data_IF_815754416456
#
_entry.id   IF_815754416456
#
_cell.length_a   1.000
_cell.length_b   1.000
_cell.length_c   1.000
_cell.angle_alpha   90.00
_cell.angle_beta   90.00
_cell.angle_gamma   90.00
#
_symmetry.space_group_name_H-M   'P 1'
#
loop_
_entity.id
_entity.type
_entity.pdbx_description
1 polymer ?
#
# COMPACT_ATOMS: atom_id res chain seq x y z
N UNK A 1 -11.26 -13.10 34.67
CA UNK A 1 -9.81 -12.54 33.70
C UNK A 1 -9.99 -12.72 32.45
N UNK A 2 -10.15 -11.15 31.44
CA UNK A 2 -10.38 -11.25 29.88
C UNK A 2 -8.94 -11.25 29.46
N UNK A 3 -8.80 -12.82 28.79
CA UNK A 3 -7.67 -12.18 27.67
C UNK A 3 -7.73 -11.45 26.34
N UNK A 4 -7.79 -10.54 26.75
CA UNK A 4 -8.31 -9.42 24.91
C UNK A 4 -6.71 -8.91 24.72
N UNK A 5 -6.02 -9.24 25.12
CA UNK A 5 -4.37 -8.48 24.23
C UNK A 5 -3.87 -9.25 23.10
N UNK A 6 -4.36 -10.89 23.59
CA UNK A 6 -3.10 -11.85 22.36
C UNK A 6 -3.40 -11.70 20.70
N UNK A 7 -5.00 -11.40 20.52
CA UNK A 7 -5.39 -11.23 18.92
C UNK A 7 -4.99 -10.21 18.26
N UNK A 8 -4.58 -9.08 18.98
CA UNK A 8 -4.50 -7.44 18.49
C UNK A 8 -3.28 -7.66 18.21
N UNK A 9 -2.44 -7.99 18.82
CA UNK A 9 -0.84 -8.14 18.87
C UNK A 9 -0.41 -9.21 17.81
N UNK A 10 -1.05 -10.21 17.51
CA UNK A 10 -1.08 -11.64 16.89
C UNK A 10 -0.98 -10.47 15.40
N UNK A 11 -2.47 -9.77 15.48
CA UNK A 11 -2.46 -9.14 13.53
C UNK A 11 -1.52 -8.10 13.73
N UNK A 12 -1.44 -7.42 14.43
CA UNK A 12 -0.50 -6.13 14.54
C UNK A 12 1.36 -7.00 14.04
N UNK A 13 1.38 -7.86 14.40
CA UNK A 13 2.34 -8.76 14.30
C UNK A 13 2.56 -9.08 13.08
N UNK A 14 1.28 -9.43 12.10
CA UNK A 14 1.21 -10.47 10.55
C UNK A 14 0.64 -9.13 9.81
N UNK A 15 0.87 -8.08 10.38
CA UNK A 15 0.61 -6.89 9.41
C UNK A 15 1.92 -5.73 9.01
N UNK A 16 2.80 -5.96 10.28
CA UNK A 16 4.36 -5.65 9.96
C UNK A 16 5.28 -6.57 9.56
N UNK A 17 4.83 -8.05 9.25
CA UNK A 17 5.71 -9.15 8.73
C UNK A 17 5.27 -8.80 7.06
N UNK A 18 4.30 -8.79 7.08
CA UNK A 18 3.27 -8.67 5.45
C UNK A 18 3.91 -7.02 4.94
N UNK A 19 4.02 -5.97 5.57
CA UNK A 19 4.86 -4.76 5.39
C UNK A 19 5.96 -5.11 5.00
N UNK A 20 7.19 -5.33 5.76
CA UNK A 20 8.29 -5.96 5.33
C UNK A 20 8.66 -6.38 4.10
N UNK A 21 7.48 -7.71 4.29
CA UNK A 21 7.51 -8.62 3.37
C UNK A 21 7.47 -7.97 1.91
N UNK A 22 6.71 -7.03 1.78
CA UNK A 22 5.95 -6.16 0.56
C UNK A 22 7.08 -5.80 0.19
N UNK A 23 7.66 -4.68 1.23
CA UNK A 23 8.99 -4.06 1.06
C UNK A 23 10.13 -4.36 0.55
N UNK A 24 10.25 -5.93 1.01
CA UNK A 24 11.54 -6.02 0.41
C UNK A 24 11.59 -7.26 -0.53
N UNK A 25 10.41 -7.68 -0.93
CA UNK A 25 10.31 -8.47 -1.81
C UNK A 25 10.66 -8.03 -3.06
N UNK A 26 10.65 -6.56 -4.01
CA UNK A 26 11.02 -6.44 -4.81
C UNK A 26 13.07 -6.74 -5.27
N UNK A 27 13.30 -6.35 -3.98
CA UNK A 27 15.00 -6.43 -3.85
C UNK A 27 15.34 -7.39 -4.22
N UNK A 28 14.61 -8.33 -3.12
CA UNK A 28 15.07 -10.09 -3.37
C UNK A 28 15.13 -10.60 -4.43
N UNK A 29 13.82 -10.41 -5.25
CA UNK A 29 13.02 -10.83 -7.15
C UNK A 29 14.38 -10.26 -7.73
N UNK A 30 14.78 -8.87 -7.62
CA UNK A 30 15.68 -8.44 -8.47
C UNK A 30 16.86 -9.28 -8.28
N UNK A 31 17.67 -9.20 -7.00
CA UNK A 31 18.70 -10.14 -6.89
C UNK A 31 19.11 -11.16 -6.82
N UNK A 32 17.93 -11.69 -6.88
CA UNK A 32 18.00 -13.66 -6.49
C UNK A 32 18.03 -14.15 -8.12
N UNK A 33 16.68 -13.70 -8.44
CA UNK A 33 16.36 -14.38 -9.79
C UNK A 33 16.63 -13.88 -11.33
N UNK A 34 17.34 -12.45 -11.01
CA UNK A 34 17.67 -11.44 -12.21
C UNK A 34 16.21 -11.17 -12.83
N UNK A 35 15.36 -10.53 -11.96
CA UNK A 35 14.66 -10.12 -12.62
C UNK A 35 14.45 -8.30 -12.58
N UNK A 36 14.10 -7.74 -13.52
CA UNK A 36 14.03 -6.78 -13.44
C UNK A 36 13.51 -5.78 -13.89
N UNK A 37 12.87 -4.31 -13.90
CA UNK A 37 11.40 -3.13 -14.03
C UNK A 37 11.66 -2.35 -15.27
N UNK A 38 11.47 -2.43 -16.54
CA UNK A 38 11.46 -1.57 -17.31
C UNK A 38 10.06 -0.63 -17.68
N UNK A 39 10.43 0.67 -16.80
CA UNK A 39 9.42 1.66 -17.46
C UNK A 39 9.12 1.80 -18.69
N UNK A 40 7.90 2.24 -19.81
CA UNK A 40 7.68 2.38 -21.20
C UNK A 40 7.68 4.04 -20.82
N UNK A 41 8.18 4.78 -21.35
CA UNK A 41 8.47 6.03 -21.40
C UNK A 41 8.11 6.64 -22.76
N UNK A 42 8.05 5.84 -24.19
CA UNK A 42 7.84 6.55 -25.28
C UNK A 42 6.56 5.65 -25.92
N UNK A 43 6.27 6.13 -27.02
CA UNK A 43 4.74 5.09 -27.99
C UNK A 43 5.82 4.23 -28.91
N UNK A 44 6.90 4.05 -28.75
CA UNK A 44 7.76 2.76 -29.55
C UNK A 44 7.22 2.11 -29.98
N UNK A 45 6.73 1.64 -28.61
CA UNK A 45 6.05 -0.32 -28.58
C UNK A 45 4.85 -0.30 -28.61
N UNK A 46 4.23 0.88 -29.38
CA UNK A 46 2.60 0.38 -29.59
C UNK A 46 2.71 -0.36 -30.68
N UNK A 47 1.22 -1.10 -31.10
CA UNK A 47 0.26 -1.14 -29.60
C UNK A 47 0.45 -2.33 -28.64
N UNK A 48 1.79 -2.70 -28.50
CA UNK A 48 2.12 -3.91 -27.91
C UNK A 48 2.30 -3.22 -26.22
N UNK A 49 2.61 -2.06 -26.07
CA UNK A 49 2.68 -1.44 -24.48
C UNK A 49 2.37 -0.05 -24.81
N UNK A 50 2.43 0.64 -24.00
CA UNK A 50 1.74 2.25 -24.10
C UNK A 50 2.73 2.69 -23.15
N UNK A 51 2.88 3.91 -23.31
CA UNK A 51 3.28 4.88 -21.93
C UNK A 51 2.80 4.74 -20.85
N UNK A 52 4.01 4.35 -19.65
CA UNK A 52 3.21 4.21 -19.09
C UNK A 52 3.09 2.69 -18.11
N UNK A 53 3.09 2.15 -18.82
CA UNK A 53 3.33 0.65 -19.06
C UNK A 53 5.04 -0.19 -18.27
N UNK A 54 4.68 -0.94 -17.72
CA UNK A 54 5.61 -1.47 -16.94
C UNK A 54 6.82 -2.86 -17.45
N UNK A 55 7.53 -3.05 -18.15
CA UNK A 55 7.56 -4.84 -18.58
C UNK A 55 8.51 -5.12 -17.47
N UNK A 56 8.11 -5.92 -17.21
CA UNK A 56 9.11 -6.96 -16.17
C UNK A 56 9.67 -7.63 -17.35
N UNK A 57 10.99 -7.97 -16.53
CA UNK A 57 12.27 -8.70 -17.44
C UNK A 57 13.23 -9.31 -16.78
N UNK A 58 13.39 -10.42 -17.37
CA UNK A 58 14.58 -11.92 -16.94
C UNK A 58 15.54 -11.37 -17.12
N UNK A 59 17.08 -11.96 -16.51
CA UNK A 59 18.08 -11.66 -17.11
C UNK A 59 18.41 -13.32 -18.15
N UNK A 60 18.48 -13.45 -19.06
CA UNK A 60 18.86 -14.90 -19.77
C UNK A 60 19.51 -14.66 -20.49
N UNK A 61 20.41 -15.82 -21.09
CA UNK A 61 21.55 -15.88 -21.87
C UNK A 61 21.41 -15.13 -22.89
N UNK A 62 22.01 -14.97 -23.98
CA UNK A 62 22.02 -14.28 -24.82
C UNK A 62 21.24 -15.28 -25.91
N UNK A 63 21.82 -16.66 -26.14
CA UNK A 63 21.71 -17.78 -26.65
C UNK A 63 20.00 -18.07 -26.64
N UNK A 64 19.52 -17.72 -25.72
CA UNK A 64 17.86 -18.43 -25.54
C UNK A 64 16.92 -16.82 -26.06
N UNK A 65 17.51 -16.02 -26.37
CA UNK A 65 16.54 -15.06 -27.09
C UNK A 65 16.46 -15.33 -28.79
N UNK A 66 14.86 -15.49 -28.93
CA UNK A 66 14.71 -16.01 -29.84
C UNK A 66 13.94 -14.69 -30.50
N UNK A 67 13.88 -14.70 -32.03
CA UNK A 67 13.17 -13.85 -32.80
C UNK A 67 11.76 -13.29 -32.84
N UNK A 68 11.35 -12.07 -32.80
CA UNK A 68 10.39 -11.77 -32.08
C UNK A 68 10.33 -11.50 -30.62
N UNK A 69 11.39 -12.30 -29.91
CA UNK A 69 11.21 -11.45 -28.29
C UNK A 69 11.61 -10.28 -28.13
N UNK A 70 10.81 -9.86 -26.79
CA UNK A 70 10.88 -7.95 -26.50
C UNK A 70 12.23 -7.84 -25.54
N UNK A 71 13.51 -7.45 -26.27
CA UNK A 71 14.68 -6.99 -25.29
C UNK A 71 14.48 -5.78 -24.77
N UNK A 72 15.22 -5.96 -23.10
CA UNK A 72 15.37 -4.39 -22.84
C UNK A 72 16.85 -4.21 -22.53
N UNK A 73 17.25 -3.10 -23.40
CA UNK A 73 19.06 -3.08 -23.55
C UNK A 73 18.90 -2.19 -23.71
N UNK A 74 20.63 -1.63 -23.10
CA UNK A 74 21.21 0.17 -22.88
C UNK A 74 21.41 0.05 -23.99
N UNK A 75 21.43 0.93 -24.91
CA UNK A 75 22.50 1.51 -26.54
C UNK A 75 23.71 2.35 -25.59
N UNK A 76 24.87 1.48 -26.38
CA UNK A 76 26.33 1.76 -25.72
C UNK A 76 26.76 3.19 -25.92
N UNK A 77 26.25 3.43 -27.39
CA UNK A 77 26.74 5.05 -27.59
C UNK A 77 26.21 5.66 -27.21
N UNK A 78 24.58 5.78 -26.75
CA UNK A 78 23.98 6.87 -26.36
C UNK A 78 23.88 6.74 -24.95
N UNK A 79 23.86 6.08 -24.34
CA UNK A 79 23.50 5.44 -22.96
C UNK A 79 22.10 5.42 -22.29
N UNK A 80 21.56 5.54 -23.62
CA UNK A 80 19.95 5.40 -23.72
C UNK A 80 19.19 4.12 -23.38
N UNK A 81 18.44 3.62 -22.06
CA UNK A 81 18.16 2.62 -21.79
C UNK A 81 16.69 2.22 -22.77
N UNK A 82 16.46 0.99 -23.30
CA UNK A 82 15.21 0.82 -24.51
C UNK A 82 14.63 -0.51 -24.49
N UNK A 83 13.40 -0.58 -24.82
CA UNK A 83 13.10 -2.29 -25.07
C UNK A 83 12.41 -2.32 -26.51
N UNK A 84 13.08 -3.15 -27.12
CA UNK A 84 12.37 -3.51 -28.46
C UNK A 84 12.22 -4.43 -28.84
N UNK A 85 11.62 -4.99 -30.09
CA UNK A 85 11.42 -6.70 -30.12
C UNK A 85 12.56 -6.64 -31.24
N UNK A 86 13.36 -7.83 -31.08
CA UNK A 86 13.51 -8.79 -31.76
C UNK A 86 13.61 -9.12 -33.02
N UNK A 87 14.16 -8.66 -34.19
CA UNK A 87 13.44 -8.93 -35.60
C UNK A 87 14.71 -9.48 -36.31
N UNK A 88 15.84 -9.57 -35.96
CA UNK A 88 16.73 -10.57 -36.75
C UNK A 88 17.90 -10.83 -35.76
N UNK A 89 18.34 -12.10 -35.53
CA UNK A 89 20.02 -12.54 -35.11
C UNK A 89 20.68 -13.00 -35.59
N UNK A 90 22.29 -12.62 -35.73
CA UNK A 90 23.63 -13.28 -36.56
C UNK A 90 24.38 -13.34 -35.92
N UNK A 91 24.98 -14.97 -35.88
CA UNK A 91 26.42 -15.00 -35.22
C UNK A 91 27.65 -14.41 -35.84
N UNK A 92 28.28 -13.15 -35.72
CA UNK A 92 29.46 -12.94 -36.35
C UNK A 92 30.37 -12.80 -35.40
N UNK A 93 31.55 -14.13 -35.95
CA UNK A 93 32.89 -14.41 -34.88
C UNK A 93 32.72 -14.80 -33.95
N UNK A 94 31.68 -15.46 -33.20
CA UNK A 94 31.37 -15.83 -32.13
C UNK A 94 30.66 -14.96 -31.21
N UNK A 95 30.10 -13.81 -31.79
CA UNK A 95 29.56 -12.39 -30.96
C UNK A 95 28.07 -12.46 -32.02
N UNK A 96 26.60 -12.58 -30.86
CA UNK A 96 25.65 -12.42 -31.61
C UNK A 96 25.17 -11.25 -31.23
N UNK A 97 24.84 -11.02 -32.63
CA UNK A 97 24.12 -9.10 -33.25
C UNK A 97 22.68 -9.49 -33.20
N UNK A 98 22.11 -8.64 -32.68
CA UNK A 98 20.26 -8.55 -32.45
C UNK A 98 20.09 -7.12 -32.83
N UNK A 99 19.05 -7.12 -34.33
CA UNK A 99 18.64 -6.00 -34.70
C UNK A 99 17.46 -5.92 -34.08
N UNK A 100 16.84 -4.78 -33.87
CA UNK A 100 16.20 -5.00 -32.82
C UNK A 100 14.72 -3.57 -33.38
N UNK A 101 13.46 -3.93 -33.33
CA UNK A 101 12.36 -3.02 -33.80
C UNK A 101 11.37 -2.53 -32.67
N UNK A 102 11.19 -1.20 -32.68
CA UNK A 102 9.70 -0.64 -32.05
C UNK A 102 9.04 -1.04 -32.96
N UNK A 103 7.63 -1.68 -32.19
CA UNK A 103 6.49 -2.17 -33.26
C UNK A 103 5.77 -1.07 -33.59
N UNK A 104 6.27 -0.16 -32.95
CA UNK A 104 5.47 1.53 -33.89
C UNK A 104 6.22 2.15 -35.19
N UNK A 105 7.73 1.76 -34.69
CA UNK A 105 8.33 2.57 -35.36
C UNK A 105 8.56 1.81 -37.06
N UNK A 106 8.79 3.05 -37.83
CA UNK A 106 9.05 2.53 -39.63
C UNK A 106 10.39 1.63 -40.12
N UNK A 107 10.92 2.08 -38.66
CA UNK A 107 12.32 1.12 -39.39
C UNK A 107 13.05 0.56 -38.47
N UNK A 108 13.87 -0.56 -38.35
CA UNK A 108 14.84 -1.16 -37.50
C UNK A 108 15.59 -0.28 -37.21
N UNK A 109 16.30 -0.44 -35.96
CA UNK A 109 17.32 0.17 -35.27
C UNK A 109 18.34 0.57 -35.82
N UNK A 110 19.02 1.54 -36.06
CA UNK A 110 20.32 1.35 -37.02
C UNK A 110 21.43 0.88 -36.03
N UNK A 111 21.46 0.61 -35.14
CA UNK A 111 22.81 0.14 -34.59
C UNK A 111 22.17 -0.62 -33.27
N UNK A 112 22.53 -2.13 -33.67
CA UNK A 112 22.29 -3.81 -33.48
C UNK A 112 22.95 -3.62 -31.88
N UNK A 113 22.57 -4.68 -31.35
CA UNK A 113 22.99 -4.49 -29.95
C UNK A 113 23.60 -6.07 -29.93
N UNK A 114 24.70 -6.28 -29.37
CA UNK A 114 26.36 -6.84 -30.00
C UNK A 114 26.31 -7.50 -28.48
N UNK A 115 26.58 -8.78 -28.23
CA UNK A 115 26.28 -9.71 -27.30
C UNK A 115 26.96 -10.80 -27.39
N UNK A 116 28.06 -11.77 -26.29
CA UNK A 116 28.72 -12.88 -26.39
C UNK A 116 27.24 -13.64 -26.13
N UNK A 117 27.37 -14.96 -26.63
CA UNK A 117 25.99 -16.30 -26.78
C UNK A 117 26.23 -16.53 -25.28
N UNK A 118 27.14 -16.30 -24.40
CA UNK A 118 27.07 -16.72 -23.19
C UNK A 118 26.65 -15.28 -21.87
N UNK A 119 26.97 -14.15 -22.49
CA UNK A 119 26.25 -12.92 -21.94
C UNK A 119 24.40 -12.81 -21.82
N UNK A 120 24.50 -12.36 -20.86
CA UNK A 120 22.87 -12.07 -20.70
C UNK A 120 22.55 -10.53 -20.73
N UNK A 121 21.23 -11.24 -21.67
CA UNK A 121 20.52 -9.80 -21.54
C UNK A 121 18.86 -9.81 -20.73
N UNK A 122 18.66 -8.75 -20.78
CA UNK A 122 17.20 -8.47 -20.09
C UNK A 122 16.21 -8.62 -21.09
N UNK A 123 15.21 -10.20 -20.97
CA UNK A 123 13.90 -10.09 -21.82
C UNK A 123 12.73 -10.06 -21.13
N UNK A 124 12.05 -9.47 -21.65
CA UNK A 124 10.35 -8.93 -21.68
C UNK A 124 9.86 -10.40 -21.30
N UNK A 125 9.31 -10.94 -20.03
CA UNK A 125 8.33 -11.35 -19.57
C UNK A 125 7.20 -11.32 -20.00
N UNK A 126 6.55 -10.22 -19.22
CA UNK A 126 5.04 -9.63 -19.60
C UNK A 126 5.67 -8.26 -18.92
N UNK A 127 4.02 -7.61 -19.09
CA UNK A 127 3.64 -6.47 -19.43
C UNK A 127 2.83 -5.93 -18.05
N UNK A 128 3.01 -5.08 -16.85
CA UNK A 128 2.41 -4.18 -15.87
C UNK A 128 1.75 -3.07 -16.82
N UNK A 129 0.18 -2.69 -16.97
CA UNK A 129 -0.31 -1.85 -17.71
C UNK A 129 -0.30 -0.33 -16.41
N UNK A 130 0.17 0.27 -17.01
CA UNK A 130 -0.33 1.88 -16.19
C UNK A 130 0.48 1.82 -14.92
N UNK A 131 1.11 1.06 -14.77
CA UNK A 131 2.01 1.30 -12.96
C UNK A 131 3.26 1.63 -13.14
N UNK A 132 3.62 2.27 -14.14
CA UNK A 132 4.91 2.76 -14.87
C UNK A 132 5.13 4.37 -14.74
N UNK A 133 3.73 5.13 -14.69
CA UNK A 133 4.10 6.63 -14.47
C UNK A 133 3.75 7.31 -12.93
N UNK A 134 3.54 6.42 -11.94
CA UNK A 134 3.69 6.36 -10.58
C UNK A 134 5.10 6.21 -10.39
N UNK A 135 5.98 5.10 -10.83
CA UNK A 135 6.80 4.40 -10.39
C UNK A 135 8.34 5.64 -10.83
N UNK A 136 7.67 6.19 -12.33
CA UNK A 136 8.79 7.43 -13.00
C UNK A 136 8.73 8.47 -12.00
N UNK A 137 7.77 8.86 -11.43
CA UNK A 137 7.71 10.00 -10.52
C UNK A 137 8.25 9.67 -9.22
N UNK A 138 8.43 8.45 -8.41
CA UNK A 138 8.79 8.29 -7.62
C UNK A 138 10.37 8.76 -7.62
N UNK A 139 10.96 8.11 -8.61
CA UNK A 139 12.53 8.08 -9.33
C UNK A 139 13.17 9.64 -8.96
N UNK A 140 11.76 10.51 -9.35
CA UNK A 140 12.25 12.09 -9.57
C UNK A 140 13.14 12.50 -8.10
N UNK A 141 13.44 13.26 -8.13
CA UNK A 141 13.64 14.27 -6.80
C UNK A 141 12.55 14.25 -5.91
N UNK A 142 11.70 14.92 -6.62
CA UNK A 142 10.23 15.51 -6.28
C UNK A 142 9.49 14.63 -5.62
N UNK A 143 9.62 13.50 -6.22
CA UNK A 143 9.00 12.06 -5.98
C UNK A 143 9.45 11.62 -4.56
N UNK A 144 10.51 11.31 -4.46
CA UNK A 144 11.30 10.73 -3.67
C UNK A 144 10.66 11.41 -2.31
N UNK A 145 10.93 13.02 -2.18
CA UNK A 145 10.98 14.13 -1.25
C UNK A 145 9.08 13.86 -0.88
N UNK A 146 8.47 13.48 -1.91
CA UNK A 146 7.28 13.37 -1.35
C UNK A 146 6.64 11.93 -0.37
N UNK A 147 7.23 11.03 -1.10
CA UNK A 147 6.79 9.60 -0.64
C UNK A 147 8.04 9.54 0.97
N UNK A 148 9.13 10.10 1.02
CA UNK A 148 9.78 10.70 2.06
C UNK A 148 9.05 11.31 3.34
N UNK A 149 8.48 12.32 2.96
CA UNK A 149 7.49 13.68 3.68
C UNK A 149 6.15 12.31 4.42
N UNK A 150 5.86 11.49 3.28
CA UNK A 150 4.42 10.86 3.70
C UNK A 150 4.89 9.86 4.48
N UNK A 151 6.10 9.29 4.39
CA UNK A 151 6.36 8.04 5.52
C UNK A 151 6.86 8.63 7.03
N UNK A 152 7.22 10.01 7.08
CA UNK A 152 7.68 10.57 7.90
C UNK A 152 6.11 11.08 8.80
N UNK A 153 5.32 11.61 7.73
CA UNK A 153 4.34 12.06 8.57
C UNK A 153 3.61 10.88 9.14
N UNK A 154 3.20 9.73 8.40
CA UNK A 154 2.56 8.73 8.39
C UNK A 154 3.49 7.91 9.96
N UNK A 155 4.74 7.98 10.54
CA UNK A 155 5.35 7.68 11.40
C UNK A 155 4.94 8.42 12.80
N UNK A 156 4.66 9.73 12.54
CA UNK A 156 4.66 10.73 13.38
C UNK A 156 2.96 10.61 13.53
N UNK A 157 1.83 10.28 12.76
CA UNK A 157 0.70 9.61 13.36
C UNK A 157 0.89 8.68 14.11
N UNK A 158 1.39 7.56 13.82
CA UNK A 158 1.51 6.17 14.28
C UNK A 158 1.94 6.66 15.98
N UNK A 159 3.12 7.17 16.19
CA UNK A 159 3.78 7.40 17.34
C UNK A 159 2.69 8.38 18.35
N UNK A 160 2.14 9.40 17.49
CA UNK A 160 1.18 9.98 18.18
C UNK A 160 -0.23 9.27 19.20
N UNK A 161 -0.81 8.48 17.94
CA UNK A 161 -2.07 7.40 18.11
C UNK A 161 -1.57 6.29 19.07
N UNK A 162 -0.13 5.95 19.07
CA UNK A 162 0.44 4.91 20.12
C UNK A 162 0.04 5.68 21.11
N UNK A 163 1.15 6.78 21.84
CA UNK A 163 1.25 7.63 22.69
C UNK A 163 0.05 7.62 23.66
N UNK A 164 -1.52 8.26 22.67
CA UNK A 164 -2.52 8.51 22.96
C UNK A 164 -3.10 8.01 22.99
N UNK A 165 -3.07 6.24 22.63
CA UNK A 165 -4.26 5.67 22.21
C UNK A 165 -5.67 5.39 23.61
N UNK A 166 -4.14 5.20 25.18
CA UNK A 166 -4.91 5.29 26.22
C UNK A 166 -6.40 6.14 26.66
N UNK A 167 -5.82 7.68 25.85
CA UNK A 167 -7.11 8.83 26.17
C UNK A 167 -8.09 8.74 25.24
N UNK A 168 -7.28 8.53 23.98
CA UNK A 168 -8.13 7.90 22.57
C UNK A 168 -9.50 7.05 22.79
N UNK A 169 -8.74 5.96 23.67
CA UNK A 169 -9.37 4.73 23.67
C UNK A 169 -10.14 4.94 24.76
N UNK A 170 -10.29 5.90 26.17
CA UNK A 170 -11.15 5.93 27.04
C UNK A 170 -12.21 6.75 26.21
N UNK A 171 -11.70 7.88 25.85
CA UNK A 171 -12.77 8.71 24.90
C UNK A 171 -13.79 8.15 24.21
N UNK A 172 -13.45 7.23 23.37
CA UNK A 172 -14.26 6.48 22.55
C UNK A 172 -15.02 4.98 23.60
N UNK A 173 -14.72 4.86 24.40
CA UNK A 173 -15.44 3.71 24.95
C UNK A 173 -17.39 4.15 25.50
N UNK A 174 -17.76 3.28 25.28
CA UNK A 174 -19.51 3.09 25.23
C UNK A 174 -19.97 3.49 27.13
N UNK A 175 -18.88 3.07 27.28
CA UNK A 175 -19.03 2.61 29.23
C UNK A 175 -19.22 4.14 29.85
N UNK A 176 -18.36 4.82 29.68
CA UNK A 176 -18.64 6.37 30.61
C UNK A 176 -19.84 7.18 29.75
N UNK A 177 -20.52 6.58 28.64
CA UNK A 177 -21.52 7.82 28.26
C UNK A 177 -22.88 6.61 28.74
N UNK A 178 -22.95 4.74 28.94
CA UNK A 178 -23.47 4.28 29.97
C UNK A 178 -23.81 4.50 31.43
N UNK A 179 -22.23 4.64 31.83
CA UNK A 179 -22.11 5.15 33.44
C UNK A 179 -23.14 6.50 33.29
N UNK A 180 -22.92 7.41 32.63
CA UNK A 180 -23.65 8.81 32.72
C UNK A 180 -25.21 9.10 32.58
N UNK A 181 -25.75 7.90 31.64
CA UNK A 181 -26.85 7.67 31.36
C UNK A 181 -27.72 6.81 32.49
N UNK A 182 -26.87 5.70 33.06
CA UNK A 182 -27.62 5.16 34.46
C UNK A 182 -27.44 5.60 35.60
N UNK A 183 -26.44 6.74 36.08
CA UNK A 183 -26.52 7.70 37.13
C UNK A 183 -27.32 8.82 36.73
N UNK A 184 -27.97 9.14 35.58
CA UNK A 184 -28.94 10.08 35.55
C UNK A 184 -30.57 9.08 35.82
N UNK A 185 -30.79 8.16 35.38
CA UNK A 185 -31.42 7.36 35.51
C UNK A 185 -32.10 7.22 36.94
N UNK A 186 -30.39 6.86 37.88
CA UNK A 186 -30.66 6.66 39.15
C UNK A 186 -31.31 7.83 40.22
N UNK A 187 -30.46 9.01 39.46
CA UNK A 187 -31.15 10.62 40.40
C UNK A 187 -32.51 10.45 40.37
N UNK A 188 -32.82 10.33 38.75
CA UNK A 188 -34.67 10.53 38.73
C UNK A 188 -35.41 9.97 39.57
N UNK A 189 -34.84 8.63 39.41
CA UNK A 189 -35.61 7.69 40.67
C UNK A 189 -35.66 7.84 41.70
N UNK A 190 -34.62 8.44 42.63
CA UNK A 190 -34.00 8.87 44.44
C UNK A 190 -35.50 10.14 43.86
N UNK A 191 -35.45 11.29 43.35
CA UNK A 191 -36.19 12.39 43.12
C UNK A 191 -38.23 11.98 43.35
N UNK A 192 -38.02 10.84 42.34
CA UNK A 192 -39.32 10.40 42.59
C UNK A 192 -39.98 9.53 43.48
N UNK A 193 -39.14 8.71 44.41
CA UNK A 193 -39.39 8.08 45.71
C UNK A 193 -39.26 9.45 46.46
N UNK A 194 -38.37 10.45 47.17
CA UNK A 194 -38.66 11.45 48.21
C UNK A 194 -39.78 12.22 47.94
N UNK A 195 -39.98 12.54 46.59
CA UNK A 195 -41.57 13.07 46.03
C UNK A 195 -42.86 11.98 46.85
N UNK A 196 -42.26 11.03 46.92
CA UNK A 196 -43.54 10.04 46.68
C UNK A 196 -43.63 9.97 48.35
N UNK A 197 -42.69 9.96 49.17
CA UNK A 197 -42.45 9.53 50.67
C UNK A 197 -43.05 10.90 51.09
N UNK A 198 -42.59 11.90 50.93
CA UNK A 198 -43.07 13.26 51.16
C UNK A 198 -44.60 13.67 50.76
N UNK A 199 -45.15 13.49 50.06
CA UNK A 199 -46.73 13.30 49.82
C UNK A 199 -47.18 12.26 50.21
N UNK A 200 -46.71 11.03 50.69
CA UNK A 200 -47.45 9.92 51.72
C UNK A 200 -47.42 10.45 53.38
N UNK A 201 -46.79 11.30 53.96
CA UNK A 201 -46.40 12.32 55.11
C UNK A 201 -47.06 13.35 55.03
N UNK A 202 -47.44 14.19 53.77
CA UNK A 202 -48.17 15.64 53.80
C UNK A 202 -49.93 15.13 53.85
N UNK A 203 -50.54 13.92 53.08
CA UNK A 203 -51.73 13.17 53.39
C UNK A 203 -51.59 12.48 54.56
N UNK A 204 -51.01 11.97 55.09
CA UNK A 204 -50.71 11.07 56.69
C UNK A 204 -50.84 12.48 57.64
N UNK A 205 -50.81 13.49 57.99
CA UNK A 205 -50.64 14.71 59.03
C UNK A 205 -51.73 15.19 58.11
N UNK A 206 -52.61 15.57 57.23
CA UNK A 206 -54.11 15.74 56.72
C UNK A 206 -55.12 15.09 56.98
N UNK A 207 -54.62 13.40 57.35
CA UNK A 207 -55.78 12.29 57.67
C UNK A 207 -55.75 12.64 59.49
N UNK A 208 -54.35 12.89 59.84
CA UNK A 208 -54.76 13.12 61.54
C UNK A 208 -55.32 14.49 61.80
N UNK A 209 -55.15 15.66 61.22
CA UNK A 209 -56.51 16.94 60.98
C UNK A 209 -57.24 16.74 60.97
N UNK A 210 -57.70 15.90 60.39
CA UNK A 210 -59.39 15.91 60.06
C UNK A 210 -60.11 15.10 61.12
N UNK A 211 -59.20 13.78 61.86
CA UNK A 211 -60.06 13.00 63.00
C UNK A 211 -59.68 13.45 64.09
N UNK A 212 -58.89 14.29 64.48
CA UNK A 212 -58.55 15.34 65.40
C UNK A 212 -59.66 16.63 65.63
N UNK A 213 -60.47 16.84 64.54
CA UNK A 213 -61.35 17.83 64.63
C UNK A 213 -63.04 17.25 64.88
N UNK A 214 -62.85 15.88 65.23
CA UNK A 214 -64.27 15.61 65.55
C UNK A 214 -64.50 14.93 66.60
N UNK A 215 -63.47 15.32 68.06
CA UNK A 215 -63.81 14.69 69.06
C UNK A 215 -64.29 16.35 70.09
#
# INVERSE_FOLDING_TARGET
MRVKGRGSQIRKAIFIVFAVTVAIAPAILTSQFGFGFSPILTGSMQPSANPGDVYITRLVEASEIAVGDVIAVNNQVTGTYYSHRVEEIRNINGTLRFTTHGDANEVADREPYMVSPIGTISQVQFKIPAIGRPLVYLNTVQGRQLATSLLVIANLLGLFAFLFRKKIVASLTPERVYRELYMEERRTSQQYRDLFDNLQDSLAIERENKTGSTS
#
